data_IF_402068535456
#
_entry.id   IF_402068535456
#
_cell.length_a   1.000
_cell.length_b   1.000
_cell.length_c   1.000
_cell.angle_alpha   90.00
_cell.angle_beta   90.00
_cell.angle_gamma   90.00
#
_symmetry.space_group_name_H-M   'P 1'
#
loop_
_entity.id
_entity.type
_entity.pdbx_description
1 polymer ?
#
# COMPACT_ATOMS: atom_id res chain seq x y z
N UNK A 1 9.66 -2.67 33.84
CA UNK A 1 8.89 -3.17 33.10
C UNK A 1 9.03 -2.30 31.94
N UNK A 2 9.90 -2.14 30.87
CA UNK A 2 9.87 -1.76 29.75
C UNK A 2 8.83 -1.84 28.55
N UNK A 3 7.90 -1.56 28.46
CA UNK A 3 7.19 -1.35 27.51
C UNK A 3 7.88 -1.19 26.53
N UNK A 4 7.57 -1.95 25.34
CA UNK A 4 8.42 -2.57 23.71
C UNK A 4 7.32 -0.74 23.40
N UNK A 5 7.55 -0.02 23.28
CA UNK A 5 6.85 1.55 22.32
C UNK A 5 6.53 0.88 21.25
N UNK A 6 5.68 0.94 21.06
CA UNK A 6 4.34 0.05 19.76
C UNK A 6 4.84 1.23 18.57
N UNK A 7 5.63 0.94 17.63
CA UNK A 7 6.39 1.78 16.30
C UNK A 7 5.57 1.20 15.24
N UNK A 8 4.90 2.27 14.19
CA UNK A 8 4.37 2.30 13.39
C UNK A 8 5.35 2.97 11.95
N UNK A 9 5.43 2.24 11.54
CA UNK A 9 5.92 3.41 9.81
C UNK A 9 4.91 3.10 8.35
N UNK A 10 5.15 3.71 7.80
CA UNK A 10 4.54 4.04 6.74
C UNK A 10 5.10 4.14 5.23
N UNK A 11 4.67 3.22 4.82
CA UNK A 11 5.63 2.88 3.29
C UNK A 11 4.80 3.25 1.80
N UNK A 12 4.47 4.62 1.24
CA UNK A 12 4.15 4.98 0.12
C UNK A 12 4.74 4.35 -1.10
N UNK A 13 4.00 3.50 -2.01
CA UNK A 13 4.61 3.12 -3.31
C UNK A 13 4.06 4.43 -4.39
N UNK A 14 4.90 4.79 -4.34
CA UNK A 14 5.10 6.12 -5.87
C UNK A 14 4.76 4.91 -7.04
N UNK A 15 5.04 3.64 -7.32
CA UNK A 15 5.30 3.39 -8.79
C UNK A 15 6.47 4.16 -9.37
N UNK A 16 6.49 3.68 -10.94
CA UNK A 16 7.70 4.43 -11.54
C UNK A 16 6.91 4.69 -12.71
N UNK A 17 7.86 5.64 -14.11
CA UNK A 17 7.32 6.11 -15.03
C UNK A 17 6.41 4.80 -15.95
N UNK A 18 5.39 4.82 -15.58
CA UNK A 18 4.36 4.04 -16.83
C UNK A 18 4.17 4.49 -17.90
N UNK A 19 4.98 3.87 -18.98
CA UNK A 19 5.33 3.93 -20.53
C UNK A 19 3.80 4.76 -21.23
N UNK A 20 2.81 4.54 -20.24
CA UNK A 20 1.15 4.99 -20.85
C UNK A 20 0.72 5.73 -19.63
N UNK A 21 1.22 6.75 -19.76
CA UNK A 21 0.05 7.61 -18.72
C UNK A 21 -0.79 8.60 -19.26
N UNK A 22 -2.46 7.75 -19.71
CA UNK A 22 -3.10 8.44 -20.32
C UNK A 22 -3.32 9.68 -20.23
N UNK A 23 -3.07 9.91 -18.69
CA UNK A 23 -3.40 11.76 -18.44
C UNK A 23 -2.11 12.40 -18.13
N UNK A 24 -0.97 12.19 -19.44
CA UNK A 24 0.25 13.24 -19.30
C UNK A 24 -0.35 14.08 -20.50
N UNK A 25 -0.77 15.35 -20.47
CA UNK A 25 -0.33 16.50 -21.53
C UNK A 25 1.42 16.39 -21.85
N UNK A 26 1.61 16.38 -23.05
CA UNK A 26 3.22 15.90 -23.62
C UNK A 26 4.01 17.25 -23.66
N UNK A 27 3.36 18.01 -22.43
CA UNK A 27 4.11 19.41 -21.75
C UNK A 27 4.66 18.99 -20.31
N UNK A 28 4.42 17.98 -19.74
CA UNK A 28 4.15 18.01 -18.04
C UNK A 28 5.73 17.07 -17.56
N UNK A 29 6.65 18.04 -17.56
CA UNK A 29 8.35 17.12 -17.37
C UNK A 29 8.26 16.83 -15.96
N UNK A 30 7.29 16.63 -14.39
CA UNK A 30 6.96 16.53 -13.44
C UNK A 30 6.51 15.00 -13.02
N UNK A 31 6.80 13.97 -12.09
CA UNK A 31 6.45 13.36 -11.86
C UNK A 31 5.33 12.92 -11.45
N UNK A 32 4.35 11.93 -11.50
CA UNK A 32 2.84 11.84 -11.85
C UNK A 32 2.59 11.34 -9.78
N UNK A 33 3.25 11.19 -8.81
CA UNK A 33 3.07 11.87 -7.92
C UNK A 33 3.03 13.30 -7.21
N UNK A 34 3.93 14.29 -8.22
CA UNK A 34 3.78 15.47 -7.66
C UNK A 34 2.70 16.58 -8.72
N UNK A 35 2.30 15.68 -9.50
CA UNK A 35 0.59 16.29 -9.73
C UNK A 35 -0.07 16.89 -8.51
N UNK A 36 -0.13 18.07 -9.34
CA UNK A 36 -1.41 19.00 -8.23
C UNK A 36 -2.46 18.46 -8.51
N UNK A 37 -3.61 17.88 -7.05
CA UNK A 37 -4.34 17.65 -7.18
C UNK A 37 -5.57 18.06 -5.85
N UNK A 38 -6.39 18.81 -6.37
CA UNK A 38 -6.90 19.46 -5.08
C UNK A 38 -6.02 20.49 -4.33
N UNK A 39 -5.06 20.89 -5.45
CA UNK A 39 -4.11 22.31 -4.54
C UNK A 39 -2.71 21.47 -4.25
N UNK A 40 -2.81 20.50 -3.84
CA UNK A 40 -1.65 20.18 -2.85
C UNK A 40 -1.17 18.68 -4.52
N UNK A 41 0.29 18.48 -4.16
CA UNK A 41 0.49 16.91 -4.89
C UNK A 41 -0.02 15.90 -4.56
N UNK A 42 -0.24 14.70 -5.53
CA UNK A 42 -0.51 13.86 -5.40
C UNK A 42 -0.21 12.72 -3.85
N UNK A 43 0.83 12.67 -3.71
CA UNK A 43 1.24 12.10 -2.85
C UNK A 43 0.94 12.89 -1.68
N UNK A 44 0.87 14.37 -1.35
CA UNK A 44 0.61 14.70 -0.46
C UNK A 44 -0.47 14.25 0.66
N UNK A 45 -1.15 13.57 -0.29
CA UNK A 45 -2.72 13.22 0.38
C UNK A 45 -2.82 12.04 1.28
N UNK A 46 -1.72 11.18 1.13
CA UNK A 46 -1.76 9.75 1.82
C UNK A 46 -0.41 10.10 2.46
N UNK A 47 0.24 10.75 2.55
CA UNK A 47 1.35 11.69 3.59
C UNK A 47 0.89 12.26 4.62
N UNK A 48 -0.16 13.14 4.72
CA UNK A 48 -1.07 13.80 5.45
C UNK A 48 -2.04 12.82 6.18
N UNK A 49 -2.61 12.05 5.81
CA UNK A 49 -2.90 11.10 6.46
C UNK A 49 -2.64 10.03 7.01
N UNK A 50 -1.17 9.78 6.58
CA UNK A 50 -0.62 8.79 7.51
C UNK A 50 -0.08 9.50 8.78
N UNK A 51 -0.14 10.94 9.20
CA UNK A 51 0.27 11.75 10.52
C UNK A 51 -0.87 11.58 11.31
N UNK A 52 -2.23 10.95 11.25
CA UNK A 52 -2.91 10.71 12.08
C UNK A 52 -2.62 9.08 12.69
N UNK A 53 -2.00 8.25 12.01
CA UNK A 53 -1.41 7.44 12.67
C UNK A 53 -0.70 7.05 14.11
N UNK A 54 -1.28 6.93 14.72
CA UNK A 54 -1.10 6.81 16.26
C UNK A 54 0.99 6.08 16.17
N UNK A 55 1.82 6.75 17.53
CA UNK A 55 3.17 6.00 17.24
C UNK A 55 3.64 6.27 15.51
N UNK A 56 3.68 6.86 14.79
CA UNK A 56 3.88 7.03 13.42
C UNK A 56 5.49 7.23 13.69
N UNK A 57 6.31 6.35 13.81
CA UNK A 57 7.90 7.10 13.63
C UNK A 57 8.23 7.39 12.17
N UNK A 58 8.10 7.11 11.41
CA UNK A 58 8.66 7.16 9.84
C UNK A 58 7.90 7.24 8.60
N UNK A 59 8.03 7.73 7.36
CA UNK A 59 7.46 7.79 6.51
C UNK A 59 8.62 7.34 5.52
N UNK A 60 8.14 6.03 5.05
CA UNK A 60 9.48 5.96 3.24
C UNK A 60 8.05 6.09 2.14
N UNK A 61 8.88 6.76 1.00
CA UNK A 61 8.62 6.92 -0.54
C UNK A 61 9.24 6.07 -1.02
N UNK A 62 8.78 5.08 -1.99
CA UNK A 62 9.27 4.77 -2.47
C UNK A 62 8.97 4.19 -4.30
N UNK A 63 9.96 4.43 -4.84
CA UNK A 63 9.56 4.73 -6.30
C UNK A 63 10.99 4.65 -7.23
N UNK A 64 10.43 4.94 -8.87
CA UNK A 64 11.50 4.68 -9.61
C UNK A 64 12.12 6.24 -10.33
N UNK A 65 11.81 7.29 -9.74
CA UNK A 65 12.22 8.68 -9.68
C UNK A 65 13.69 9.29 -9.59
N UNK A 66 14.34 10.07 -10.04
CA UNK A 66 15.67 10.44 -9.23
C UNK A 66 15.45 11.22 -8.15
N UNK A 67 16.51 10.49 -7.14
CA UNK A 67 16.23 11.44 -5.99
C UNK A 67 16.11 12.94 -5.74
N UNK A 68 16.64 13.81 -6.99
CA UNK A 68 16.61 15.48 -6.96
C UNK A 68 14.92 15.64 -6.98
N UNK A 69 14.30 14.91 -7.80
CA UNK A 69 12.50 15.23 -8.22
C UNK A 69 12.21 15.61 -6.81
N UNK A 70 11.97 14.55 -5.91
CA UNK A 70 11.68 14.58 -5.03
C UNK A 70 12.29 15.15 -3.30
N UNK A 71 13.49 15.28 -3.78
CA UNK A 71 14.48 15.98 -2.61
C UNK A 71 13.78 17.31 -1.70
N UNK A 72 13.54 18.29 -2.38
CA UNK A 72 12.60 19.49 -1.97
C UNK A 72 11.70 19.01 -1.89
N UNK A 73 10.97 18.48 -1.87
CA UNK A 73 9.36 17.97 -1.52
C UNK A 73 9.26 17.72 -0.39
N UNK A 74 10.43 16.06 0.15
CA UNK A 74 10.16 15.85 1.02
C UNK A 74 10.80 16.26 2.24
N UNK A 75 11.81 17.10 1.97
CA UNK A 75 12.50 18.25 3.02
C UNK A 75 11.48 19.04 3.63
N UNK A 76 10.79 19.57 2.31
CA UNK A 76 9.11 20.15 3.12
C UNK A 76 8.20 19.79 3.64
N UNK A 77 7.72 18.41 3.29
CA UNK A 77 6.60 17.67 4.00
C UNK A 77 6.91 17.05 4.90
N UNK A 78 8.42 16.82 5.83
CA UNK A 78 8.91 15.90 6.42
C UNK A 78 9.08 17.21 7.61
N UNK A 79 9.16 18.72 7.11
CA UNK A 79 9.49 19.88 8.50
C UNK A 79 7.61 20.53 8.40
N UNK A 80 7.01 20.05 7.69
CA UNK A 80 5.19 20.64 7.74
C UNK A 80 4.43 19.87 8.80
N UNK A 81 5.05 18.50 8.44
CA UNK A 81 4.40 17.81 9.41
C UNK A 81 4.64 16.98 10.41
N UNK A 82 6.48 17.37 10.73
CA UNK A 82 7.04 16.89 12.07
C UNK A 82 6.95 15.60 12.17
N UNK A 83 7.11 14.98 11.03
CA UNK A 83 7.21 13.58 10.85
C UNK A 83 8.65 13.13 10.12
N UNK A 84 9.56 12.32 10.29
CA UNK A 84 10.30 12.32 8.94
C UNK A 84 9.67 11.14 7.94
N UNK A 85 10.79 11.95 6.72
CA UNK A 85 10.13 11.31 5.51
C UNK A 85 11.39 11.13 4.78
N UNK A 86 11.23 9.98 4.06
CA UNK A 86 12.73 9.66 3.26
C UNK A 86 11.76 8.74 1.95
N UNK A 87 12.75 9.15 0.94
CA UNK A 87 12.66 8.88 -0.47
C UNK A 87 13.65 7.35 -0.76
N UNK A 88 12.67 6.23 -1.19
CA UNK A 88 13.78 5.40 -1.13
C UNK A 88 14.01 4.98 -2.94
N UNK A 89 15.05 5.28 -3.70
CA UNK A 89 15.20 5.54 -5.16
C UNK A 89 15.19 3.32 -5.42
N UNK A 90 14.05 2.99 -6.16
CA UNK A 90 14.69 1.41 -6.63
C UNK A 90 15.29 2.12 -7.84
N UNK A 91 16.52 0.75 -7.87
CA UNK A 91 17.03 0.78 -9.19
C UNK A 91 16.37 0.12 -10.40
N UNK A 92 15.26 -0.49 -10.18
CA UNK A 92 14.62 -1.07 -11.20
C UNK A 92 13.56 -1.54 -10.33
N UNK A 93 11.75 -1.43 -11.54
CA UNK A 93 10.83 -2.60 -10.95
C UNK A 93 10.58 -3.82 -10.46
N UNK A 94 10.16 -3.39 -8.94
CA UNK A 94 10.43 -4.95 -8.57
C UNK A 94 8.84 -4.97 -8.22
N UNK A 95 8.51 -4.34 -8.60
CA UNK A 95 6.56 -4.35 -8.14
C UNK A 95 6.13 -3.95 -6.92
N UNK A 96 5.33 -3.97 -6.10
CA UNK A 96 4.91 -3.58 -4.63
C UNK A 96 5.35 -4.17 -3.83
N UNK A 97 5.48 -5.95 -3.62
CA UNK A 97 5.93 -6.79 -2.78
C UNK A 97 7.48 -6.83 -2.91
N UNK A 98 8.13 -6.67 -3.91
CA UNK A 98 9.47 -6.70 -4.28
C UNK A 98 10.14 -5.19 -3.75
N UNK A 99 9.45 -3.65 -3.98
CA UNK A 99 10.27 -2.89 -3.61
C UNK A 99 10.02 -2.74 -2.17
N UNK A 100 8.69 -3.20 -1.17
CA UNK A 100 9.03 -3.55 0.09
C UNK A 100 9.89 -4.08 0.53
N UNK A 101 10.21 -5.78 0.11
CA UNK A 101 11.67 -6.48 0.48
C UNK A 101 12.56 -5.45 0.06
N UNK A 102 13.14 -5.02 -0.91
CA UNK A 102 14.11 -4.94 -0.77
C UNK A 102 15.11 -3.95 -0.03
N UNK A 103 13.61 -2.67 0.24
CA UNK A 103 14.00 -1.87 1.47
C UNK A 103 13.80 -2.29 3.00
N UNK A 104 13.79 -3.55 3.15
CA UNK A 104 13.20 -4.24 4.82
C UNK A 104 14.15 -3.79 5.87
N UNK A 105 15.25 -3.71 5.17
CA UNK A 105 16.49 -3.61 6.32
C UNK A 105 16.14 -2.08 6.59
N UNK A 106 16.12 -1.42 5.91
CA UNK A 106 16.08 0.31 5.92
C UNK A 106 14.54 0.78 6.68
N UNK A 107 13.68 -0.18 6.27
CA UNK A 107 12.10 -0.06 7.25
C UNK A 107 12.32 -0.72 8.13
N UNK A 108 13.20 -1.64 8.72
CA UNK A 108 12.95 -2.10 10.14
C UNK A 108 13.70 -1.51 10.98
N UNK A 109 14.58 -0.03 10.74
CA UNK A 109 15.78 0.04 11.51
C UNK A 109 15.09 0.66 12.75
N UNK A 110 13.92 1.31 12.92
CA UNK A 110 12.76 1.59 13.47
C UNK A 110 12.48 0.17 14.65
N UNK A 111 12.80 -0.87 14.45
CA UNK A 111 12.25 -1.89 14.82
C UNK A 111 10.20 -1.75 14.75
N UNK A 112 9.87 -1.43 14.04
CA UNK A 112 8.27 -1.49 13.81
C UNK A 112 7.42 -2.78 14.23
N UNK A 113 6.35 -2.57 15.05
CA UNK A 113 5.92 -3.57 15.38
C UNK A 113 4.48 -3.86 14.48
N UNK A 114 4.20 -2.18 13.47
CA UNK A 114 3.59 -2.28 12.08
C UNK A 114 3.88 -1.78 10.72
N UNK A 115 3.75 -2.21 9.75
CA UNK A 115 3.88 -1.39 8.57
C UNK A 115 2.95 -1.31 7.90
N UNK A 116 2.18 0.17 7.55
CA UNK A 116 2.00 0.35 6.65
C UNK A 116 1.97 0.32 5.56
N UNK A 117 0.95 0.18 3.87
CA UNK A 117 1.56 -0.04 2.74
C UNK A 117 0.12 0.48 1.76
N UNK A 118 0.98 1.86 1.33
CA UNK A 118 -0.24 2.55 0.74
C UNK A 118 0.26 2.42 -0.85
N UNK A 119 -0.70 2.78 -2.01
CA UNK A 119 -0.53 3.01 -3.20
C UNK A 119 -0.51 4.34 -3.54
N UNK A 120 0.14 5.82 -3.90
CA UNK A 120 0.11 7.17 -4.24
C UNK A 120 -1.12 7.42 -4.93
N UNK A 121 -1.74 6.58 -5.98
CA UNK A 121 -2.86 6.80 -6.80
C UNK A 121 -4.00 6.39 -6.45
N UNK A 122 -4.00 6.53 -4.94
CA UNK A 122 -5.29 5.75 -4.13
C UNK A 122 -5.58 7.25 -3.26
N UNK A 123 -6.96 8.10 -3.85
CA UNK A 123 -7.36 8.81 -2.63
C UNK A 123 -8.65 9.06 -2.15
N UNK A 124 -8.64 8.37 -0.95
CA UNK A 124 -9.60 8.01 -0.40
C UNK A 124 -9.37 9.36 1.42
N UNK A 125 -10.43 9.17 2.11
CA UNK A 125 -9.93 9.72 3.50
C UNK A 125 -9.90 8.73 4.34
N UNK A 126 -8.94 8.17 4.17
CA UNK A 126 -7.46 7.19 4.54
C UNK A 126 -8.12 6.45 5.75
N UNK A 127 -8.73 5.74 6.63
CA UNK A 127 -9.27 5.52 7.51
C UNK A 127 -8.01 4.84 8.52
N UNK A 128 -6.99 5.04 8.39
CA UNK A 128 -5.68 4.47 8.64
C UNK A 128 -5.86 4.15 10.39
N UNK A 129 -6.28 5.22 11.27
CA UNK A 129 -6.40 4.84 12.83
C UNK A 129 -6.84 3.56 13.40
N UNK A 130 -8.42 3.87 12.71
CA UNK A 130 -9.14 2.67 12.51
C UNK A 130 -9.10 1.26 12.47
N UNK A 131 -8.36 1.84 10.70
CA UNK A 131 -7.78 0.22 10.16
C UNK A 131 -6.31 -0.73 11.41
N UNK A 132 -5.50 0.36 11.75
CA UNK A 132 -4.96 -0.03 13.15
C UNK A 132 -5.64 -0.97 14.40
N UNK A 133 -6.27 -0.40 14.78
CA UNK A 133 -7.01 -0.84 16.00
C UNK A 133 -7.59 -2.04 15.49
N UNK A 134 -8.54 -2.13 14.29
CA UNK A 134 -9.02 -3.48 13.87
C UNK A 134 -7.94 -4.21 13.67
N UNK A 135 -7.08 -4.17 13.22
CA UNK A 135 -5.50 -4.89 12.53
C UNK A 135 -5.18 -5.77 14.28
N UNK A 136 -4.91 -4.68 14.72
CA UNK A 136 -4.50 -5.09 16.68
C UNK A 136 -5.76 -5.78 17.34
N UNK A 137 -6.88 -5.63 17.38
CA UNK A 137 -8.31 -6.75 17.53
C UNK A 137 -7.91 -7.56 16.87
N UNK A 138 -7.83 -7.55 15.53
CA UNK A 138 -7.66 -9.30 15.04
C UNK A 138 -6.69 -10.52 14.90
N UNK A 139 -5.04 -9.67 15.19
CA UNK A 139 -4.46 -10.57 15.77
C UNK A 139 -3.47 -11.44 13.97
N UNK A 140 -3.87 -10.93 13.25
CA UNK A 140 -3.63 -11.67 12.05
C UNK A 140 -2.28 -10.55 11.33
N UNK A 141 -1.54 -11.11 10.46
CA UNK A 141 -0.59 -10.93 9.75
C UNK A 141 -0.70 -9.36 8.88
N UNK A 142 -2.09 -9.59 8.25
CA UNK A 142 -2.43 -8.59 7.64
C UNK A 142 -4.03 -8.27 7.27
N UNK A 143 -3.80 -6.72 6.98
CA UNK A 143 -4.90 -6.38 7.39
C UNK A 143 -5.37 -5.62 6.06
N UNK A 144 -6.11 -5.53 5.13
CA UNK A 144 -6.60 -4.92 3.89
C UNK A 144 -7.97 -4.14 3.84
N UNK A 145 -7.86 -2.55 3.72
CA UNK A 145 -8.89 -2.12 3.07
C UNK A 145 -9.39 -2.52 1.75
N UNK A 146 -11.55 -2.36 2.14
CA UNK A 146 -11.74 -2.94 1.08
C UNK A 146 -13.09 -1.42 0.96
N UNK A 147 -13.74 -2.22 -0.35
CA UNK A 147 -15.10 -0.78 -0.81
C UNK A 147 -15.41 -1.86 -1.09
N UNK A 148 -17.18 -1.95 -1.09
CA UNK A 148 -18.07 -2.21 -1.92
C UNK A 148 -18.47 -1.19 -3.42
N UNK A 149 -18.24 -1.71 -4.44
CA UNK A 149 -18.36 -1.09 -5.59
C UNK A 149 -19.99 -1.90 -6.64
N UNK A 150 -20.06 -1.05 -7.74
CA UNK A 150 -21.31 -1.57 -8.21
C UNK A 150 -20.61 -2.55 -9.03
N UNK A 151 -21.50 -3.93 -9.49
CA UNK A 151 -20.99 -5.11 -10.66
C UNK A 151 -20.31 -4.51 -11.74
N UNK A 152 -21.07 -3.61 -12.34
CA UNK A 152 -20.25 -2.79 -13.52
C UNK A 152 -19.15 -2.39 -13.20
N UNK A 153 -18.66 -1.96 -12.20
CA UNK A 153 -17.35 -1.12 -11.73
C UNK A 153 -16.39 -2.17 -11.50
N UNK A 154 -16.65 -3.20 -10.65
CA UNK A 154 -16.09 -3.95 -10.50
C UNK A 154 -14.85 -5.05 -11.18
N UNK A 155 -14.93 -5.04 -11.99
CA UNK A 155 -13.86 -5.68 -13.40
C UNK A 155 -12.92 -4.71 -13.53
N UNK A 156 -12.98 -3.24 -13.26
CA UNK A 156 -11.65 -2.27 -13.27
C UNK A 156 -10.45 -2.54 -11.94
N UNK A 157 -10.68 -3.24 -10.78
CA UNK A 157 -10.37 -3.59 -9.69
C UNK A 157 -9.71 -4.99 -9.23
N UNK A 158 -9.01 -5.09 -8.24
CA UNK A 158 -8.73 -6.61 -7.93
C UNK A 158 -10.10 -6.69 -7.35
N UNK A 159 -11.01 -7.92 -7.67
CA UNK A 159 -11.86 -8.24 -6.74
C UNK A 159 -11.75 -9.09 -5.24
N UNK A 160 -12.30 -9.20 -4.80
CA UNK A 160 -11.77 -10.04 -3.29
C UNK A 160 -13.29 -11.01 -3.15
N UNK A 161 -13.21 -12.21 -2.19
CA UNK A 161 -13.41 -12.78 -1.63
C UNK A 161 -13.78 -13.07 0.07
N UNK A 162 -14.14 -12.53 0.58
CA UNK A 162 -14.35 -12.97 2.40
C UNK A 162 -14.86 -14.01 2.90
N UNK A 163 -14.65 -14.81 3.78
CA UNK A 163 -15.53 -15.14 4.45
C UNK A 163 -16.21 -14.70 5.24
N UNK A 164 -17.82 -14.68 5.15
CA UNK A 164 -18.90 -13.82 5.59
C UNK A 164 -18.83 -14.02 7.20
N UNK A 165 -18.26 -14.90 8.26
CA UNK A 165 -17.72 -14.77 9.89
C UNK A 165 -16.55 -14.69 10.18
N UNK A 166 -15.42 -14.40 9.49
CA UNK A 166 -14.18 -14.66 9.89
C UNK A 166 -13.36 -13.11 9.26
N UNK A 167 -14.59 -12.52 8.81
CA UNK A 167 -13.64 -11.81 7.52
C UNK A 167 -12.14 -11.78 6.73
N UNK A 168 -12.02 -13.24 6.88
CA UNK A 168 -10.67 -13.75 5.84
C UNK A 168 -10.81 -13.82 4.80
N UNK A 169 -9.57 -13.36 4.17
CA UNK A 169 -9.63 -13.45 2.51
C UNK A 169 -9.55 -14.93 2.78
N UNK A 170 -10.34 -15.13 1.56
CA UNK A 170 -10.62 -16.50 1.03
C UNK A 170 -9.76 -16.52 -0.68
N UNK A 171 -10.22 -15.23 -1.63
CA UNK A 171 -10.27 -15.47 -2.53
C UNK A 171 -9.70 -14.29 -3.27
N UNK A 172 -8.72 -14.09 -4.77
CA UNK A 172 -8.61 -12.38 -5.50
C UNK A 172 -8.69 -13.07 -6.75
N UNK A 173 -8.78 -12.16 -7.44
CA UNK A 173 -8.89 -12.05 -8.92
C UNK A 173 -8.74 -10.36 -8.96
N UNK A 174 -7.76 -10.22 -9.85
CA UNK A 174 -6.84 -8.87 -10.29
C UNK A 174 -7.68 -9.03 -11.68
N UNK A 175 -8.33 -7.88 -11.73
CA UNK A 175 -8.95 -6.84 -13.13
C UNK A 175 -10.00 -8.40 -13.67
N UNK A 176 -10.61 -9.59 -13.20
CA UNK A 176 -11.24 -10.47 -14.00
C UNK A 176 -11.86 -10.00 -14.90
N UNK A 177 -12.02 -10.81 -16.08
CA UNK A 177 -12.82 -10.99 -16.80
C UNK A 177 -14.33 -10.92 -17.15
N UNK A 178 -14.54 -11.63 -15.43
CA UNK A 178 -15.56 -12.32 -15.48
C UNK A 178 -16.07 -11.75 -13.87
N UNK A 179 -17.04 -10.90 -13.39
CA UNK A 179 -17.61 -10.42 -12.02
C UNK A 179 -17.05 -11.90 -11.13
N UNK A 180 -17.00 -11.72 -9.87
CA UNK A 180 -16.59 -12.69 -8.99
C UNK A 180 -16.99 -12.17 -7.51
N UNK A 181 -16.56 -10.42 -7.43
CA UNK A 181 -17.95 -9.73 -6.09
C UNK A 181 -17.63 -8.32 -6.22
N UNK A 182 -18.36 -8.05 -5.61
CA UNK A 182 -18.61 -6.23 -5.30
C UNK A 182 -17.85 -5.79 -4.53
N UNK A 183 -16.88 -6.60 -4.18
CA UNK A 183 -15.74 -5.90 -2.97
C UNK A 183 -14.25 -5.52 -3.80
N UNK A 184 -13.74 -4.67 -3.50
CA UNK A 184 -12.76 -4.30 -4.39
C UNK A 184 -11.52 -3.95 -3.22
N UNK A 185 -10.16 -3.88 -3.65
CA UNK A 185 -8.74 -3.83 -3.30
C UNK A 185 -8.73 -2.00 -3.04
N UNK A 186 -8.92 -1.67 -1.92
CA UNK A 186 -8.58 -0.36 -1.79
C UNK A 186 -7.11 0.03 -2.08
N UNK A 187 -5.74 -1.02 -2.37
CA UNK A 187 -4.59 -0.48 -1.90
C UNK A 187 -3.76 0.51 -0.92
N UNK A 188 -4.10 -0.25 0.21
CA UNK A 188 -4.13 0.00 1.76
C UNK A 188 -3.95 -0.67 2.24
N UNK A 189 -2.70 -1.32 3.09
CA UNK A 189 -2.44 -2.61 3.50
C UNK A 189 -2.22 -2.08 5.31
N UNK A 190 -2.02 -2.96 6.17
CA UNK A 190 -1.53 -2.78 7.61
C UNK A 190 -0.57 -4.47 7.15
N UNK A 191 0.44 -4.86 7.97
CA UNK A 191 1.27 -5.59 7.76
C UNK A 191 1.83 -5.68 9.37
N UNK A 192 2.15 -7.09 10.36
CA UNK A 192 3.13 -7.18 11.06
C UNK A 192 4.81 -7.71 10.06
N UNK A 193 6.15 -7.22 10.96
CA UNK A 193 7.08 -7.79 10.27
C UNK A 193 7.25 -9.31 9.68
N UNK A 194 6.46 -9.86 10.04
CA UNK A 194 6.37 -11.65 9.34
C UNK A 194 5.87 -11.37 7.87
N UNK A 195 5.37 -10.11 7.06
CA UNK A 195 5.09 -10.04 6.01
C UNK A 195 6.94 -10.59 5.19
N UNK A 196 8.08 -9.82 5.30
CA UNK A 196 8.82 -10.02 4.88
C UNK A 196 9.77 -11.88 4.52
N UNK A 197 9.60 -12.04 5.85
CA UNK A 197 9.72 -13.86 5.90
C UNK A 197 8.86 -14.51 4.62
N UNK A 198 7.37 -14.12 4.69
CA UNK A 198 6.29 -14.38 3.50
C UNK A 198 6.76 -14.04 2.14
N UNK A 199 7.31 -12.69 2.15
CA UNK A 199 7.76 -12.60 0.51
C UNK A 199 9.09 -13.11 0.29
N UNK A 200 10.04 -13.61 1.42
CA UNK A 200 10.93 -14.08 0.92
C UNK A 200 10.75 -15.96 0.63
N UNK A 201 9.92 -16.01 1.73
CA UNK A 201 9.29 -17.75 1.26
C UNK A 201 8.46 -17.97 0.12
N UNK A 202 7.77 -17.00 -0.63
CA UNK A 202 7.43 -16.86 -2.32
C UNK A 202 8.32 -16.79 -2.76
N UNK A 203 9.67 -16.09 -2.33
CA UNK A 203 10.50 -15.51 -3.72
C UNK A 203 11.95 -16.86 -3.77
N UNK A 204 11.95 -17.67 -2.80
CA UNK A 204 12.55 -18.89 -2.69
C UNK A 204 12.12 -20.32 -3.73
N UNK A 205 10.84 -19.99 -3.48
CA UNK A 205 10.02 -21.23 -4.56
C UNK A 205 9.58 -20.56 -6.08
N UNK A 206 9.57 -19.40 -6.11
CA UNK A 206 9.60 -18.68 -7.66
C UNK A 206 11.24 -19.03 -8.22
N UNK A 207 12.35 -18.89 -7.76
CA UNK A 207 13.24 -19.44 -8.12
C UNK A 207 13.85 -20.59 -8.80
N UNK A 208 12.90 -21.57 -8.18
CA UNK A 208 12.72 -22.71 -9.37
C UNK A 208 11.47 -22.07 -10.28
N UNK A 209 11.27 -20.87 -10.49
CA UNK A 209 9.61 -20.51 -11.86
C UNK A 209 10.38 -19.44 -12.10
N UNK A 210 11.42 -18.61 -12.33
CA UNK A 210 11.86 -17.52 -13.29
C UNK A 210 11.01 -16.62 -13.07
N UNK A 211 10.32 -15.91 -12.08
CA UNK A 211 9.32 -15.23 -12.62
C UNK A 211 8.71 -14.45 -11.02
N UNK A 212 10.03 -13.72 -10.37
CA UNK A 212 9.71 -12.72 -9.52
C UNK A 212 9.38 -11.30 -9.54
N UNK A 213 9.72 -10.86 -11.02
CA UNK A 213 9.88 -9.58 -11.40
C UNK A 213 8.51 -8.44 -11.56
N UNK A 214 7.55 -9.70 -11.22
CA UNK A 214 6.22 -9.04 -11.28
C UNK A 214 5.25 -9.14 -9.85
N UNK A 215 5.66 -9.62 -9.19
CA UNK A 215 4.65 -9.68 -7.74
C UNK A 215 4.47 -8.37 -7.35
N UNK A 216 3.01 -8.51 -6.87
CA UNK A 216 1.99 -7.38 -6.01
C UNK A 216 2.48 -7.50 -4.60
N UNK A 217 1.91 -6.87 -3.78
CA UNK A 217 2.37 -6.71 -2.19
C UNK A 217 1.24 -7.78 -1.90
N UNK A 218 0.14 -7.87 -2.67
CA UNK A 218 -1.20 -8.54 -2.57
C UNK A 218 -0.86 -10.33 -2.96
N UNK A 219 -0.45 -10.43 -4.19
CA UNK A 219 0.41 -11.80 -4.58
C UNK A 219 0.60 -12.65 -3.22
N UNK A 220 1.98 -11.99 -2.70
CA UNK A 220 2.63 -12.38 -1.39
C UNK A 220 1.59 -12.55 -0.25
N UNK A 221 0.07 -12.00 -0.28
CA UNK A 221 -0.73 -11.68 0.49
C UNK A 221 -1.36 -13.53 0.59
N UNK A 222 -1.41 -13.04 -0.72
CA UNK A 222 -2.56 -14.48 -1.33
C UNK A 222 -1.94 -15.60 -1.15
N UNK A 223 -0.64 -15.95 -1.20
CA UNK A 223 0.34 -16.88 -0.80
C UNK A 223 0.11 -17.11 0.67
N UNK A 224 0.59 -15.81 1.31
CA UNK A 224 0.43 -15.80 3.04
C UNK A 224 -1.04 -16.75 3.25
N UNK A 225 -1.70 -17.04 2.66
CA UNK A 225 -3.23 -17.41 2.90
C UNK A 225 -3.03 -18.74 2.84
N UNK A 226 -2.20 -19.02 1.73
CA UNK A 226 -1.95 -20.78 1.88
C UNK A 226 -1.55 -21.28 2.48
N UNK A 227 0.24 -20.24 3.53
CA UNK A 227 0.71 -20.80 4.49
C UNK A 227 0.07 -20.34 6.08
N UNK A 228 -1.24 -20.32 5.77
CA UNK A 228 -2.13 -20.52 6.89
C UNK A 228 -2.03 -19.04 7.66
N UNK A 229 -1.73 -17.98 6.93
CA UNK A 229 -1.24 -16.32 7.38
C UNK A 229 -2.56 -16.10 7.34
N UNK A 230 -3.23 -15.54 8.67
CA UNK A 230 -4.38 -14.65 8.41
C UNK A 230 -4.76 -13.36 8.24
N UNK A 231 -5.22 -13.07 7.22
CA UNK A 231 -5.46 -11.57 6.09
C UNK A 231 -6.93 -11.50 6.59
N UNK A 232 -7.05 -10.29 7.21
CA UNK A 232 -8.79 -9.75 7.28
C UNK A 232 -8.78 -8.63 6.54
N UNK A 233 -10.30 -8.32 6.44
CA UNK A 233 -10.88 -7.25 5.69
C UNK A 233 -11.66 -6.65 6.46
N UNK A 234 -11.15 -4.99 5.98
CA UNK A 234 -11.80 -3.60 6.71
C UNK A 234 -12.81 -3.50 5.72
N UNK A 235 -14.51 -3.53 6.21
CA UNK A 235 -15.14 -2.86 5.34
C UNK A 235 -15.59 -0.93 5.45
N UNK A 236 -15.12 -0.23 4.19
CA UNK A 236 -15.84 0.97 5.17
C UNK A 236 -17.56 1.29 4.52
N UNK A 237 -17.88 1.82 5.33
CA UNK A 237 -19.08 2.19 6.14
C UNK A 237 -19.60 3.24 4.55
N UNK A 238 -20.87 3.41 3.84
CA UNK A 238 -21.92 4.31 2.59
C UNK A 238 -21.26 5.31 3.12
N UNK A 239 -21.02 6.10 3.81
CA UNK A 239 -21.42 7.53 4.32
C UNK A 239 -20.11 8.40 3.84
N UNK A 240 -18.71 7.78 3.35
CA UNK A 240 -17.83 8.61 2.60
C UNK A 240 -17.75 7.94 1.21
N UNK A 241 -18.19 8.26 0.03
CA UNK A 241 -17.94 8.02 -1.06
C UNK A 241 -16.15 7.63 -1.17
N UNK A 242 -15.67 7.18 -1.79
CA UNK A 242 -14.52 6.81 -2.70
C UNK A 242 -14.71 7.76 -4.04
N UNK A 243 -14.76 9.07 -4.37
CA UNK A 243 -15.14 9.90 -5.32
C UNK A 243 -13.47 9.78 -5.76
N UNK A 244 -12.65 8.73 -5.82
CA UNK A 244 -11.25 8.70 -5.84
C UNK A 244 -10.93 7.34 -7.26
N UNK A 245 -11.54 8.04 -8.21
CA UNK A 245 -10.76 7.95 -9.80
C UNK A 245 -9.57 7.68 -9.04
N UNK A 246 -9.06 5.84 -9.53
CA UNK A 246 -7.68 5.19 -9.52
C UNK A 246 -7.42 6.27 -11.06
N UNK A 247 -6.37 7.02 -10.67
CA UNK A 247 -5.87 7.96 -11.85
C UNK A 247 -5.71 7.32 -13.02
N UNK A 248 -6.35 6.49 -13.47
CA UNK A 248 -5.87 5.75 -14.95
C UNK A 248 -4.82 6.58 -15.93
#
# INVERSE_FOLDING_TARGET
MWSSEERVVAVIMLGGPTKGTRFRPLSLNIPKPLFPLAGQPMVHHPISACKRIPDLAQIYLIGFYEEREFALYVSSISNELKVPVRYLREDKPHGSAGGLYNFRDLIMEDNPSHIFLLNCDVCCSFPLPGMLDAHRRYGGMGTILVTKVSAESANQFGELVADPTTNELLHYTEKPETFVSDLINCGVYIFTPDIFTTIQNVSTQRKDRANLRRMSSFEALQSATKYGIVVSILFRHKNSECSGITLH
#
